data_IF_840606256368
#
_entry.id   IF_840606256368
#
_cell.length_a   1.000
_cell.length_b   1.000
_cell.length_c   1.000
_cell.angle_alpha   90.00
_cell.angle_beta   90.00
_cell.angle_gamma   90.00
#
_symmetry.space_group_name_H-M   'P 1'
#
loop_
_entity.id
_entity.type
_entity.pdbx_description
1 polymer ?
#
# COMPACT_ATOMS: atom_id res chain seq x y z
N UNK A 1 -1.90 -12.38 -3.28
CA UNK A 1 -0.75 -11.79 -2.13
C UNK A 1 -0.38 -10.71 -1.30
N UNK A 2 -1.63 -9.88 -1.78
CA UNK A 2 -1.42 -8.44 -0.99
C UNK A 2 -2.93 -8.39 0.26
N UNK A 3 -3.60 -9.41 0.41
CA UNK A 3 -4.79 -10.26 1.00
C UNK A 3 -4.44 -10.99 1.80
N UNK A 4 -2.96 -11.21 2.26
CA UNK A 4 -1.85 -11.82 2.85
C UNK A 4 -1.19 -10.93 4.07
N UNK A 5 -0.63 -9.85 3.09
CA UNK A 5 -0.21 -8.96 3.97
C UNK A 5 -1.04 -7.82 4.28
N UNK A 6 -2.38 -7.87 3.72
CA UNK A 6 -3.38 -6.93 5.14
C UNK A 6 -3.83 -7.82 5.89
N UNK A 7 -3.89 -9.19 5.86
CA UNK A 7 -3.81 -9.55 6.90
C UNK A 7 -3.01 -9.74 7.72
N UNK A 8 -1.99 -9.78 7.41
CA UNK A 8 -0.80 -9.13 8.69
C UNK A 8 -1.05 -7.96 9.00
N UNK A 9 -0.92 -6.81 8.37
CA UNK A 9 -1.18 -5.52 9.41
C UNK A 9 -2.44 -5.46 9.76
N UNK A 10 -3.39 -6.41 9.32
CA UNK A 10 -4.64 -5.83 10.71
C UNK A 10 -4.49 -7.41 11.82
N UNK A 11 -3.74 -7.94 11.88
CA UNK A 11 -3.43 -8.93 12.89
C UNK A 11 -2.17 -8.31 13.68
N UNK A 12 -1.09 -7.75 13.12
CA UNK A 12 -0.51 -7.11 14.23
C UNK A 12 -1.30 -5.44 14.76
N UNK A 13 -2.18 -4.96 13.91
CA UNK A 13 -2.90 -3.68 14.42
C UNK A 13 -3.56 -4.15 15.79
N UNK A 14 -4.35 -5.48 15.77
CA UNK A 14 -5.41 -6.13 16.49
C UNK A 14 -4.80 -6.27 17.40
N UNK A 15 -3.15 -6.78 17.79
CA UNK A 15 -2.47 -6.32 18.87
C UNK A 15 -2.05 -5.39 19.12
N UNK A 16 -1.68 -4.59 18.60
CA UNK A 16 -1.66 -2.97 18.53
C UNK A 16 -2.69 -2.61 19.74
N UNK A 17 -3.88 -2.47 19.50
CA UNK A 17 -4.90 -2.62 19.71
C UNK A 17 -4.93 -3.06 21.40
N UNK A 18 -4.79 -4.50 21.63
CA UNK A 18 -4.58 -4.74 22.83
C UNK A 18 -3.39 -4.82 23.78
N UNK A 19 -2.04 -4.26 23.00
CA UNK A 19 -1.41 -4.61 24.25
C UNK A 19 -0.02 -3.16 24.07
N UNK A 20 -0.86 -2.13 23.44
CA UNK A 20 0.09 -0.91 23.46
C UNK A 20 -1.74 0.13 22.74
N UNK A 21 -2.73 -0.07 23.83
CA UNK A 21 -4.07 0.91 23.47
C UNK A 21 -3.93 2.42 23.91
N UNK A 22 -2.76 2.52 24.68
CA UNK A 22 -2.24 3.75 25.03
C UNK A 22 -2.34 4.85 23.23
N UNK A 23 -1.74 3.91 22.68
CA UNK A 23 -1.02 4.78 21.19
C UNK A 23 -2.34 5.53 20.81
N UNK A 24 -3.86 4.67 21.10
CA UNK A 24 -5.38 5.95 20.31
C UNK A 24 -6.08 6.32 21.15
N UNK A 25 -5.09 6.31 22.66
CA UNK A 25 -5.85 7.14 23.77
C UNK A 25 -6.25 8.57 23.62
N UNK A 26 -7.38 8.78 24.20
CA UNK A 26 -8.04 10.22 23.47
C UNK A 26 -7.74 10.68 22.03
N UNK A 27 -7.59 9.65 21.01
CA UNK A 27 -7.70 9.78 19.43
C UNK A 27 -9.11 9.77 18.72
N UNK A 28 -9.57 10.54 17.76
CA UNK A 28 -11.64 10.82 17.24
C UNK A 28 -11.02 9.61 16.22
N UNK A 29 -9.90 8.61 15.71
CA UNK A 29 -10.20 7.21 14.87
C UNK A 29 -8.77 6.66 15.51
N UNK A 30 -9.33 5.42 16.65
CA UNK A 30 -8.26 4.04 17.18
C UNK A 30 -8.00 4.08 16.25
N UNK A 31 -8.51 3.06 15.45
CA UNK A 31 -8.35 2.22 14.19
C UNK A 31 -7.30 2.78 13.29
N UNK A 32 -6.88 4.01 13.09
CA UNK A 32 -6.38 4.75 12.05
C UNK A 32 -4.90 4.50 12.78
N UNK A 33 -4.93 5.21 14.23
CA UNK A 33 -3.48 4.96 15.26
C UNK A 33 -3.13 3.61 15.29
N UNK A 34 -3.65 2.62 15.30
CA UNK A 34 -3.65 1.20 15.54
C UNK A 34 -3.05 0.60 14.08
N UNK A 35 -3.08 0.97 13.10
CA UNK A 35 -2.60 0.80 11.80
C UNK A 35 -1.61 1.48 11.60
N UNK A 36 -1.40 2.82 12.02
CA UNK A 36 0.01 3.63 11.82
C UNK A 36 1.39 3.01 12.89
N UNK A 37 0.84 2.37 13.95
CA UNK A 37 1.36 2.01 14.92
C UNK A 37 2.14 0.82 14.58
N UNK A 38 1.40 -0.69 14.12
CA UNK A 38 1.56 -1.71 13.48
C UNK A 38 2.29 -1.56 12.17
N UNK A 39 2.16 -0.79 11.04
CA UNK A 39 3.20 -0.39 9.89
C UNK A 39 4.44 -0.48 10.45
N UNK A 40 4.26 0.60 11.34
CA UNK A 40 5.61 0.70 12.23
C UNK A 40 6.14 -0.60 12.50
N UNK A 41 5.53 -1.29 12.95
CA UNK A 41 6.15 -2.66 14.09
C UNK A 41 6.79 -3.35 13.35
N UNK A 42 5.88 -3.61 11.94
CA UNK A 42 5.91 -4.15 10.86
C UNK A 42 7.56 -4.22 10.21
N UNK A 43 7.92 -2.83 9.72
CA UNK A 43 8.81 -2.44 9.17
C UNK A 43 10.10 -2.59 9.90
N UNK A 44 9.96 -1.66 11.02
CA UNK A 44 10.97 -1.89 11.68
C UNK A 44 12.04 -3.18 12.17
N UNK A 45 10.54 -4.32 12.63
CA UNK A 45 10.93 -5.48 12.58
C UNK A 45 10.68 -5.89 14.21
N UNK A 46 9.90 -5.20 14.63
CA UNK A 46 9.24 -5.41 16.27
C UNK A 46 8.40 -5.72 16.46
N UNK A 47 7.48 -6.52 15.62
CA UNK A 47 6.59 -7.17 15.47
C UNK A 47 6.82 -8.96 16.19
N UNK A 48 6.60 -8.97 17.18
CA UNK A 48 6.90 -10.31 18.44
C UNK A 48 6.34 -11.58 17.68
N UNK A 49 5.96 -11.56 16.61
CA UNK A 49 5.38 -12.70 15.85
C UNK A 49 4.56 -12.04 14.20
N UNK A 50 5.58 -11.80 13.68
CA UNK A 50 5.81 -11.55 12.12
C UNK A 50 5.19 -13.13 11.79
N UNK A 51 4.18 -13.23 10.97
CA UNK A 51 3.94 -14.57 9.90
C UNK A 51 5.03 -14.50 9.71
N UNK A 52 5.80 -15.74 9.55
CA UNK A 52 7.22 -16.29 8.90
C UNK A 52 7.36 -15.49 7.13
N UNK A 53 6.36 -14.40 6.97
CA UNK A 53 5.94 -14.13 5.61
C UNK A 53 6.33 -12.83 5.17
N UNK A 54 6.73 -12.39 6.32
CA UNK A 54 6.89 -10.80 5.32
C UNK A 54 8.36 -10.50 5.83
N UNK A 55 9.21 -10.21 4.21
CA UNK A 55 10.87 -10.18 4.46
C UNK A 55 10.86 -9.32 5.13
N UNK A 56 12.06 -8.97 6.07
CA UNK A 56 12.85 -7.97 6.56
C UNK A 56 13.59 -7.41 6.16
N UNK A 57 13.94 -6.27 6.05
CA UNK A 57 15.19 -5.25 6.02
C UNK A 57 15.73 -4.91 6.81
N UNK A 58 16.79 -4.94 7.17
CA UNK A 58 17.88 -4.59 8.52
C UNK A 58 17.94 -3.07 8.36
N UNK A 59 17.87 -2.03 9.50
CA UNK A 59 18.30 -0.99 9.32
C UNK A 59 16.91 0.25 8.68
N UNK A 60 15.55 -0.14 8.35
CA UNK A 60 14.61 0.20 8.38
C UNK A 60 14.34 0.87 9.57
N UNK A 61 13.64 2.65 9.27
CA UNK A 61 13.04 3.17 10.47
C UNK A 61 11.54 4.20 9.77
N UNK A 62 10.46 3.76 10.40
CA UNK A 62 9.77 4.75 9.89
C UNK A 62 8.57 5.30 10.87
N UNK A 63 8.67 6.90 10.09
CA UNK A 63 8.18 8.21 11.03
C UNK A 63 6.65 8.16 10.41
N UNK A 64 6.03 8.47 10.85
CA UNK A 64 4.25 9.02 10.73
C UNK A 64 3.84 10.14 11.34
N UNK A 65 3.10 10.59 10.45
CA UNK A 65 1.95 11.92 11.12
C UNK A 65 1.26 12.43 9.85
N UNK A 66 0.24 13.09 10.80
CA UNK A 66 -0.96 14.07 9.44
C UNK A 66 -0.12 14.90 8.51
N UNK A 67 -0.20 14.97 7.41
CA UNK A 67 0.22 15.48 6.08
C UNK A 67 0.45 16.94 6.47
N UNK A 68 -0.89 17.48 6.52
CA UNK A 68 -1.00 18.77 6.48
C UNK A 68 0.07 19.48 8.12
N UNK A 69 0.07 18.82 9.13
CA UNK A 69 0.88 19.22 10.56
C UNK A 69 2.42 19.10 10.23
N UNK A 70 2.61 18.18 9.16
CA UNK A 70 3.95 18.09 8.47
C UNK A 70 4.47 18.87 8.01
N UNK A 71 3.62 19.34 7.10
CA UNK A 71 3.85 20.90 5.98
C UNK A 71 4.22 21.97 6.44
N UNK A 72 3.02 22.17 7.99
CA UNK A 72 2.98 23.56 8.76
C UNK A 72 4.52 23.39 9.13
N UNK A 73 4.98 22.06 9.88
CA UNK A 73 6.18 22.16 10.72
C UNK A 73 7.29 22.40 9.77
N UNK A 74 7.64 22.46 8.40
CA UNK A 74 8.58 22.36 7.67
C UNK A 74 8.56 22.79 6.32
N UNK A 75 7.80 23.06 5.93
CA UNK A 75 6.97 23.06 4.44
C UNK A 75 8.38 24.60 3.56
N UNK A 76 8.99 25.12 4.47
CA UNK A 76 9.73 26.17 4.08
C UNK A 76 10.57 25.53 4.30
N UNK A 77 11.56 24.68 4.32
CA UNK A 77 12.46 24.06 4.47
C UNK A 77 13.27 22.81 3.23
N UNK A 78 12.05 22.61 2.55
CA UNK A 78 12.52 21.62 1.44
C UNK A 78 11.69 22.16 0.19
N UNK A 79 12.19 22.26 -0.71
CA UNK A 79 11.31 22.81 -2.01
C UNK A 79 10.48 21.55 -2.60
N UNK A 80 10.86 20.30 -2.16
CA UNK A 80 10.32 18.80 -2.86
C UNK A 80 8.39 19.22 -2.50
N UNK A 81 7.62 19.66 -1.96
CA UNK A 81 6.47 20.06 -1.13
C UNK A 81 5.81 20.76 -2.64
N UNK A 82 6.52 21.47 -2.81
CA UNK A 82 6.18 22.26 -4.13
C UNK A 82 5.50 20.94 -5.35
N UNK A 83 6.38 20.05 -4.99
CA UNK A 83 5.69 18.69 -5.99
C UNK A 83 4.87 18.08 -5.73
N UNK A 84 4.81 17.96 -4.30
CA UNK A 84 4.21 16.82 -3.42
C UNK A 84 3.46 17.81 -2.40
N UNK A 85 2.77 18.58 -2.40
CA UNK A 85 1.80 19.39 -1.83
C UNK A 85 0.80 18.77 -1.06
N UNK A 86 0.96 19.26 0.08
CA UNK A 86 0.19 18.25 1.38
C UNK A 86 -1.02 18.00 0.71
N UNK A 87 -2.01 16.78 1.31
CA UNK A 87 -2.93 16.21 1.76
C UNK A 87 -4.04 16.33 2.63
N UNK A 88 -4.99 16.97 2.67
CA UNK A 88 -6.20 17.00 3.98
C UNK A 88 -6.72 15.18 4.10
N UNK A 89 -6.49 15.15 5.79
CA UNK A 89 -7.40 13.52 5.73
C UNK A 89 -6.43 12.77 5.70
N UNK A 90 -4.63 12.88 5.66
CA UNK A 90 -3.96 11.81 5.05
C UNK A 90 -2.97 12.04 5.80
N UNK A 91 -2.61 10.48 6.57
CA UNK A 91 -0.74 10.15 6.59
C UNK A 91 -0.43 10.44 6.25
N UNK A 92 1.33 10.81 6.27
CA UNK A 92 2.23 11.13 5.36
C UNK A 92 3.52 9.56 6.53
N UNK A 93 3.47 8.84 5.92
CA UNK A 93 4.87 8.10 5.98
C UNK A 93 5.77 8.08 5.52
N UNK A 94 6.83 8.31 6.54
CA UNK A 94 8.31 8.35 5.86
C UNK A 94 9.23 7.75 6.62
N UNK A 95 9.25 6.58 5.40
CA UNK A 95 10.39 5.29 5.50
C UNK A 95 11.72 5.68 5.00
N UNK A 96 12.45 4.99 5.74
CA UNK A 96 14.09 5.33 5.53
C UNK A 96 14.58 4.36 5.86
N UNK A 97 15.41 3.93 4.46
CA UNK A 97 16.13 2.95 4.44
C UNK A 97 16.91 2.77 4.11
N UNK A 98 18.44 1.33 4.29
CA UNK A 98 19.81 1.83 4.02
C UNK A 98 20.08 1.95 2.45
N UNK A 99 21.24 2.62 2.38
CA UNK A 99 21.88 3.61 0.86
C UNK A 99 22.21 2.54 0.21
N UNK A 100 23.04 1.50 0.31
CA UNK A 100 23.03 0.16 -0.68
C UNK A 100 21.97 -0.77 -1.29
N UNK A 101 20.29 0.05 -1.14
CA UNK A 101 19.43 -0.16 -1.60
C UNK A 101 19.21 0.78 -2.68
N UNK A 102 19.30 0.27 -3.66
CA UNK A 102 19.12 1.49 -4.74
C UNK A 102 17.84 1.25 -5.08
N UNK A 103 17.08 0.60 -4.80
CA UNK A 103 15.10 0.71 -4.74
C UNK A 103 14.57 0.24 -3.51
N UNK A 104 13.51 1.28 -3.70
CA UNK A 104 12.71 1.05 -2.18
C UNK A 104 12.51 -0.75 -2.20
N UNK A 105 13.00 -1.12 -0.98
CA UNK A 105 12.53 -2.29 -0.25
C UNK A 105 11.27 -3.13 -0.76
N UNK A 106 11.19 -4.30 -1.22
CA UNK A 106 9.70 -4.74 -2.08
C UNK A 106 8.81 -4.70 -0.72
N UNK A 107 9.10 -5.31 1.10
CA UNK A 107 8.66 -5.42 1.50
C UNK A 107 7.37 -3.86 2.11
N UNK A 108 8.54 -2.86 2.02
CA UNK A 108 7.78 -1.69 2.16
C UNK A 108 6.91 -1.41 1.13
N UNK A 109 6.92 -1.58 -0.14
CA UNK A 109 5.92 -1.36 -1.28
C UNK A 109 4.94 -2.53 -0.86
N UNK A 110 5.08 -3.49 -0.59
CA UNK A 110 3.71 -4.35 -0.24
C UNK A 110 2.91 -4.13 1.05
N UNK A 111 3.82 -3.84 2.22
CA UNK A 111 2.77 -3.18 3.10
C UNK A 111 2.04 -1.85 3.16
N UNK A 112 2.73 -0.82 2.71
CA UNK A 112 2.17 0.29 2.46
C UNK A 112 0.93 -0.04 1.35
N UNK A 113 1.24 -0.72 0.68
CA UNK A 113 0.12 -1.51 -1.08
C UNK A 113 -1.02 -1.79 -0.10
N UNK A 114 -0.73 -3.05 0.93
CA UNK A 114 -1.67 -3.58 1.30
C UNK A 114 -2.44 -2.14 2.64
N UNK A 115 -1.83 -1.32 3.28
CA UNK A 115 -2.55 -0.49 3.78
C UNK A 115 -3.43 0.53 2.75
N UNK A 116 -3.50 0.38 1.57
CA UNK A 116 -4.21 1.24 0.56
C UNK A 116 -2.96 2.47 0.63
N UNK A 117 -1.71 3.12 1.26
CA UNK A 117 -1.14 3.92 1.02
C UNK A 117 -0.53 3.91 -0.23
N UNK A 118 -0.11 5.14 -1.15
CA UNK A 118 0.59 5.23 -2.00
C UNK A 118 1.49 6.03 -2.60
N UNK A 119 2.95 5.83 -2.79
CA UNK A 119 4.06 6.12 -2.86
C UNK A 119 3.71 7.66 -3.40
N UNK A 120 4.49 8.89 -3.10
CA UNK A 120 4.55 10.08 -3.33
C UNK A 120 5.69 10.95 -4.05
N UNK A 121 6.72 9.88 -2.87
CA UNK A 121 8.40 10.68 -3.17
C UNK A 121 9.00 9.54 -2.83
N UNK A 122 10.22 10.20 -3.54
CA UNK A 122 11.55 8.82 -2.99
C UNK A 122 12.55 9.53 -3.54
N UNK A 123 13.94 9.70 -2.67
CA UNK A 123 15.05 10.03 -3.01
C UNK A 123 16.17 9.56 -1.55
N UNK A 124 16.98 11.32 -1.97
CA UNK A 124 18.53 11.00 -0.39
C UNK A 124 17.45 11.04 0.14
N UNK A 125 17.86 11.08 1.71
CA UNK A 125 16.76 11.39 2.95
C UNK A 125 17.51 12.51 3.15
N UNK A 126 18.73 12.97 2.78
CA UNK A 126 19.57 14.26 2.35
C UNK A 126 18.88 15.87 1.20
N UNK A 127 18.68 15.04 0.50
CA UNK A 127 17.64 15.41 -0.33
C UNK A 127 15.93 16.35 0.26
N UNK A 128 15.56 15.55 1.37
CA UNK A 128 14.26 15.86 2.51
C UNK A 128 14.57 16.85 3.63
N UNK A 129 15.94 16.84 3.52
CA UNK A 129 15.72 18.00 4.72
C UNK A 129 16.36 17.11 6.28
N UNK A 130 16.26 15.80 6.13
CA UNK A 130 16.49 14.48 6.91
C UNK A 130 17.77 15.09 7.33
N UNK A 131 17.74 15.68 8.60
CA UNK A 131 19.71 15.74 9.01
C UNK A 131 20.30 14.65 9.77
N UNK A 132 19.31 13.81 10.37
CA UNK A 132 19.87 12.74 11.30
C UNK A 132 20.10 11.56 10.70
N UNK A 133 19.30 11.62 8.96
CA UNK A 133 19.39 10.21 8.36
C UNK A 133 19.92 10.10 6.83
N UNK A 134 20.64 11.53 6.70
CA UNK A 134 21.52 11.80 5.33
C UNK A 134 22.04 10.53 5.19
N UNK A 135 23.11 9.64 5.40
CA UNK A 135 23.25 8.43 5.12
C UNK A 135 21.79 7.49 4.69
N UNK A 136 20.97 7.88 4.43
CA UNK A 136 19.99 6.30 3.96
C UNK A 136 19.41 7.26 3.13
N UNK A 137 18.62 6.23 2.54
CA UNK A 137 17.61 6.69 1.41
C UNK A 137 16.16 6.87 2.08
N UNK A 138 14.92 7.51 1.86
CA UNK A 138 13.74 7.85 2.14
C UNK A 138 12.69 8.01 1.03
N UNK A 139 11.53 7.01 1.41
CA UNK A 139 10.32 7.23 0.29
C UNK A 139 8.87 7.68 1.37
N UNK A 140 8.33 8.68 0.92
CA UNK A 140 7.29 8.61 1.14
C UNK A 140 5.83 8.37 0.57
N UNK A 141 4.82 7.77 1.46
CA UNK A 141 3.47 7.77 0.94
C UNK A 141 2.53 8.24 1.69
N UNK A 142 1.46 8.48 1.25
CA UNK A 142 0.23 9.06 1.80
C UNK A 142 -1.29 8.06 1.89
N UNK A 143 -1.58 7.91 3.31
CA UNK A 143 -2.30 7.15 3.21
C UNK A 143 -3.94 8.20 3.96
N UNK A 144 -5.16 8.30 3.44
CA UNK A 144 -6.30 8.47 3.93
C UNK A 144 -6.93 7.71 5.29
N UNK A 145 -7.43 8.75 5.87
CA UNK A 145 -8.22 8.68 6.70
C UNK A 145 -9.85 7.84 6.03
N UNK A 146 -10.43 7.08 6.39
CA UNK A 146 -11.97 6.33 6.72
C UNK A 146 -11.45 5.07 5.61
N UNK A 147 -10.23 4.24 5.54
CA UNK A 147 -10.14 3.56 4.33
C UNK A 147 -10.96 2.61 5.03
N UNK A 148 -10.79 1.79 3.64
CA UNK A 148 -10.97 0.02 4.27
C UNK A 148 -10.24 -1.17 5.03
N UNK A 149 -8.89 -0.38 5.25
CA UNK A 149 -8.20 -1.01 6.66
C UNK A 149 -8.26 -0.46 7.83
N UNK A 150 -9.28 0.19 7.66
CA UNK A 150 -9.80 1.02 9.46
C UNK A 150 -11.07 0.39 9.50
N UNK A 151 -11.97 0.36 8.32
CA UNK A 151 -13.17 -0.65 8.73
C UNK A 151 -13.42 -1.91 9.09
N UNK A 152 -12.38 -2.80 8.32
CA UNK A 152 -11.54 -3.69 8.62
C UNK A 152 -10.85 -4.59 9.99
N UNK A 153 -10.44 -3.39 10.36
CA UNK A 153 -9.52 -3.45 11.81
C UNK A 153 -10.78 -3.11 12.84
N UNK A 154 -11.78 -2.13 12.88
CA UNK A 154 -12.77 -2.06 13.14
C UNK A 154 -13.65 -3.24 13.68
N UNK A 155 -13.88 -4.05 12.73
CA UNK A 155 -15.04 -5.34 12.85
C UNK A 155 -14.54 -6.51 13.27
N UNK A 156 -12.82 -6.44 13.13
CA UNK A 156 -12.03 -7.44 14.24
C UNK A 156 -12.41 -7.24 15.76
N UNK A 157 -12.14 -5.61 15.91
CA UNK A 157 -11.91 -5.77 17.76
C UNK A 157 -13.29 -6.04 17.75
N UNK A 158 -14.17 -5.56 17.19
CA UNK A 158 -15.71 -5.52 17.61
C UNK A 158 -16.06 -7.04 17.73
N UNK A 159 -15.55 -8.13 16.67
CA UNK A 159 -16.07 -9.72 17.09
C UNK A 159 -15.04 -9.94 18.47
N UNK A 160 -14.15 -10.00 18.37
CA UNK A 160 -13.28 -10.28 19.45
C UNK A 160 -13.36 -9.61 20.67
N UNK A 161 -14.06 -8.59 21.02
CA UNK A 161 -15.21 -8.06 22.05
C UNK A 161 -16.41 -8.60 22.72
N UNK A 162 -17.03 -9.17 21.47
CA UNK A 162 -18.20 -9.71 21.63
C UNK A 162 -18.56 -11.20 22.18
N UNK A 163 -17.51 -11.61 22.89
CA UNK A 163 -17.93 -13.11 23.20
C UNK A 163 -18.68 -13.18 24.74
N UNK A 164 -20.25 -12.77 24.48
CA UNK A 164 -20.90 -13.02 25.31
C UNK A 164 -21.72 -14.04 25.47
N UNK A 165 -21.70 -15.23 26.67
CA UNK A 165 -21.77 -16.34 27.62
C UNK A 165 -22.96 -16.60 27.25
N UNK A 166 -23.59 -18.09 27.86
CA UNK A 166 -23.95 -19.24 26.81
C UNK A 166 -25.25 -19.51 26.95
N UNK A 167 -25.82 -18.62 27.28
CA UNK A 167 -27.74 -18.37 27.66
C UNK A 167 -28.34 -17.83 26.96
N UNK A 168 -28.80 -17.76 25.56
CA UNK A 168 -29.79 -18.13 24.70
C UNK A 168 -30.39 -16.92 23.88
N UNK A 169 -30.31 -17.08 22.75
CA UNK A 169 -30.96 -16.73 21.84
C UNK A 169 -30.41 -16.34 20.15
N UNK A 170 -30.52 -17.36 19.27
CA UNK A 170 -30.17 -17.47 17.67
C UNK A 170 -31.90 -17.20 16.99
N UNK A 171 -31.85 -16.39 16.41
CA UNK A 171 -33.28 -16.82 15.01
C UNK A 171 -32.97 -15.60 14.24
N UNK A 172 -32.76 -15.67 13.13
CA UNK A 172 -32.69 -16.42 11.74
C UNK A 172 -32.11 -16.14 10.76
N UNK A 173 -32.33 -16.50 9.35
CA UNK A 173 -32.79 -17.83 9.09
C UNK A 173 -31.64 -18.10 7.70
N UNK A 174 -31.34 -19.47 6.92
CA UNK A 174 -30.97 -20.03 5.79
C UNK A 174 -31.67 -19.97 4.89
N UNK A 175 -30.80 -19.28 4.08
CA UNK A 175 -31.56 -19.69 2.42
C UNK A 175 -31.08 -19.09 1.27
N UNK A 176 -29.60 -19.49 0.60
CA UNK A 176 -29.91 -19.78 -0.85
C UNK A 176 -30.18 -19.28 -2.17
N UNK A 177 -28.71 -18.78 -2.69
CA UNK A 177 -28.36 -19.01 -4.07
C UNK A 177 -27.00 -19.47 -4.43
N UNK A 178 -26.58 -20.84 -4.45
CA UNK A 178 -25.18 -21.29 -5.24
C UNK A 178 -26.02 -21.04 -6.46
N UNK A 179 -25.07 -20.95 -7.50
CA UNK A 179 -24.72 -20.86 -8.82
C UNK A 179 -23.62 -20.18 -9.38
N UNK A 180 -22.20 -20.56 -9.45
CA UNK A 180 -21.20 -20.56 -10.98
C UNK A 180 -21.55 -19.16 -12.22
N UNK A 181 -20.12 -18.24 -11.61
CA UNK A 181 -19.41 -18.50 -12.89
C UNK A 181 -17.81 -18.46 -12.55
N UNK A 182 -16.98 -19.57 -12.84
CA UNK A 182 -15.45 -19.61 -12.06
C UNK A 182 -14.67 -18.27 -13.31
N UNK A 183 -14.22 -17.65 -12.59
CA UNK A 183 -13.72 -16.24 -13.09
C UNK A 183 -11.56 -16.25 -13.00
N UNK A 184 -11.38 -17.62 -12.16
CA UNK A 184 -10.29 -17.69 -12.42
C UNK A 184 -9.44 -18.43 -13.43
N UNK A 185 -9.06 -16.79 -14.20
CA UNK A 185 -8.45 -17.27 -15.66
C UNK A 185 -6.78 -17.41 -15.11
N UNK A 186 -6.77 -19.32 -14.88
CA UNK A 186 -5.36 -19.70 -14.66
C UNK A 186 -4.66 -18.94 -15.46
N UNK A 187 -2.95 -18.76 -15.09
CA UNK A 187 -2.42 -17.92 -15.87
C UNK A 187 -2.01 -19.05 -17.01
N UNK A 188 -2.79 -19.89 -17.41
CA UNK A 188 -2.89 -20.90 -18.55
C UNK A 188 -3.76 -20.09 -19.77
N UNK A 189 -4.54 -19.39 -19.47
CA UNK A 189 -6.19 -18.85 -20.25
C UNK A 189 -5.78 -17.51 -20.60
N UNK A 190 -4.97 -16.51 -19.97
CA UNK A 190 -4.31 -15.53 -20.88
C UNK A 190 -3.91 -15.51 -21.97
N UNK A 191 -4.20 -14.12 -22.83
CA UNK A 191 -3.90 -14.01 -24.33
C UNK A 191 -2.24 -13.86 -24.26
N UNK A 192 -1.06 -14.89 -25.05
CA UNK A 192 0.30 -14.87 -25.17
C UNK A 192 0.95 -13.36 -24.64
N UNK A 193 0.42 -12.63 -25.18
CA UNK A 193 1.40 -11.05 -24.63
C UNK A 193 1.15 -10.90 -23.19
N UNK A 194 -0.03 -10.99 -22.38
CA UNK A 194 -0.67 -10.48 -21.21
C UNK A 194 0.40 -11.69 -20.43
N UNK A 195 0.45 -13.35 -20.78
CA UNK A 195 1.30 -14.15 -19.54
C UNK A 195 2.73 -13.37 -19.63
N UNK A 196 3.24 -13.19 -21.31
CA UNK A 196 4.61 -12.52 -20.78
C UNK A 196 5.07 -11.78 -20.03
N UNK A 197 3.77 -10.80 -20.10
CA UNK A 197 4.01 -9.56 -19.35
C UNK A 197 4.14 -9.84 -17.94
N UNK A 198 3.33 -10.89 -17.40
CA UNK A 198 3.20 -11.21 -16.18
C UNK A 198 3.98 -11.82 -15.73
N UNK A 199 5.09 -13.01 -16.02
CA UNK A 199 6.10 -13.68 -15.86
C UNK A 199 7.40 -12.88 -15.92
N UNK A 200 7.83 -12.07 -16.66
CA UNK A 200 8.53 -11.00 -16.85
C UNK A 200 8.79 -9.99 -15.16
N UNK A 201 9.66 -10.16 -14.80
CA UNK A 201 9.81 -9.64 -13.25
C UNK A 201 9.62 -8.15 -13.41
N UNK A 202 8.58 -7.50 -12.70
CA UNK A 202 8.12 -6.11 -12.99
C UNK A 202 7.55 -5.62 -11.46
N UNK A 203 7.92 -4.49 -11.27
CA UNK A 203 7.36 -4.17 -9.84
C UNK A 203 6.72 -3.08 -10.64
N UNK A 204 4.81 -2.81 -9.90
CA UNK A 204 4.38 -1.44 -9.99
C UNK A 204 3.93 -0.56 -8.63
N UNK A 205 4.15 0.23 -8.72
CA UNK A 205 3.61 1.17 -7.69
C UNK A 205 2.71 2.30 -7.87
N UNK A 206 1.33 2.76 -7.36
CA UNK A 206 0.86 4.22 -7.76
C UNK A 206 1.11 5.11 -7.09
N UNK A 207 1.53 5.90 -8.50
CA UNK A 207 2.49 7.18 -8.15
C UNK A 207 1.93 8.54 -8.05
N UNK A 208 0.28 8.60 -7.93
CA UNK A 208 -0.27 9.52 -7.12
C UNK A 208 -2.27 9.12 -7.61
N UNK A 209 -2.68 10.01 -6.96
CA UNK A 209 -4.62 9.65 -7.38
C UNK A 209 -4.42 10.17 -8.58
N UNK A 210 -4.86 9.40 -9.15
CA UNK A 210 -6.12 9.92 -10.47
C UNK A 210 -5.23 9.16 -11.42
N UNK A 211 -4.56 7.69 -10.74
CA UNK A 211 -4.22 6.77 -12.02
C UNK A 211 -3.09 6.56 -12.79
N UNK A 212 -2.25 7.43 -12.54
CA UNK A 212 -0.78 7.13 -12.59
C UNK A 212 -0.06 6.20 -11.81
N UNK A 213 0.56 5.42 -12.62
CA UNK A 213 1.17 4.33 -11.92
C UNK A 213 3.35 4.32 -12.55
N UNK A 214 3.83 3.85 -11.39
CA UNK A 214 4.96 3.44 -11.97
C UNK A 214 5.36 1.88 -12.18
N UNK A 215 6.14 1.86 -13.32
CA UNK A 215 6.15 0.63 -13.39
C UNK A 215 7.85 0.45 -13.82
N UNK A 216 8.81 -0.29 -12.30
CA UNK A 216 9.77 -0.97 -12.92
C UNK A 216 10.20 -2.39 -13.49
N UNK A 217 11.02 -2.01 -15.08
CA UNK A 217 11.07 -3.18 -15.70
C UNK A 217 12.27 -3.76 -15.27
N UNK A 218 12.20 -5.47 -15.96
CA UNK A 218 13.57 -6.01 -15.73
C UNK A 218 14.73 -5.93 -15.49
N UNK A 219 14.92 -4.81 -16.70
CA UNK A 219 16.13 -4.04 -17.40
C UNK A 219 16.75 -2.83 -16.25
N UNK A 220 15.82 -2.55 -15.22
CA UNK A 220 15.90 -1.68 -14.18
C UNK A 220 15.72 0.22 -14.61
N UNK A 221 14.95 0.36 -15.56
CA UNK A 221 14.09 0.79 -16.16
C UNK A 221 12.89 1.43 -15.45
N UNK A 222 12.32 2.41 -15.30
CA UNK A 222 11.29 3.15 -14.86
C UNK A 222 10.25 3.91 -15.80
N UNK A 223 8.83 3.21 -15.84
CA UNK A 223 8.23 3.81 -17.14
C UNK A 223 7.20 4.18 -15.78
N UNK A 224 6.74 5.67 -16.54
CA UNK A 224 5.11 5.70 -15.69
C UNK A 224 4.01 5.34 -16.61
N UNK A 225 2.98 5.04 -16.14
CA UNK A 225 1.64 4.65 -17.06
C UNK A 225 0.65 5.13 -16.43
N UNK A 226 0.00 5.95 -17.68
CA UNK A 226 -1.45 6.90 -16.95
C UNK A 226 -2.78 5.80 -17.47
N UNK A 227 -3.35 5.07 -16.94
CA UNK A 227 -4.57 4.53 -17.08
C UNK A 227 -5.83 5.05 -17.63
N UNK A 228 -6.09 6.33 -16.91
CA UNK A 228 -6.96 7.02 -17.06
C UNK A 228 -6.96 7.95 -18.78
N UNK A 229 -5.42 8.48 -18.70
CA UNK A 229 -5.05 9.02 -20.02
C UNK A 229 -4.68 7.89 -20.99
N UNK A 230 -4.82 6.73 -21.14
CA UNK A 230 -4.09 5.80 -21.65
C UNK A 230 -2.86 6.15 -22.49
N UNK A 231 -1.99 6.15 -20.92
CA UNK A 231 -0.05 6.81 -21.63
C UNK A 231 0.67 6.13 -21.18
N UNK A 232 1.70 5.70 -21.37
CA UNK A 232 3.11 4.89 -20.92
C UNK A 232 4.36 5.89 -21.48
N UNK A 233 5.29 6.07 -20.79
CA UNK A 233 6.59 6.85 -21.18
C UNK A 233 7.59 5.99 -21.67
N UNK A 234 7.07 4.64 -21.33
CA UNK A 234 8.31 3.60 -22.66
C UNK A 234 8.41 3.65 -24.21
N UNK A 235 9.38 3.25 -24.49
CA UNK A 235 9.74 3.67 -25.52
C UNK A 235 8.83 2.67 -26.58
N UNK A 236 8.40 1.34 -26.17
CA UNK A 236 6.89 0.53 -26.82
C UNK A 236 5.88 1.51 -27.28
N UNK A 237 5.41 2.53 -26.02
CA UNK A 237 4.29 3.11 -26.51
C UNK A 237 4.46 4.46 -27.61
N UNK A 238 5.68 4.98 -27.29
CA UNK A 238 5.66 6.37 -27.93
C UNK A 238 6.31 6.03 -29.45
N UNK A 239 6.59 4.63 -29.41
CA UNK A 239 7.21 4.51 -31.02
C UNK A 239 5.84 3.43 -31.65
N UNK A 240 5.14 3.13 -30.97
CA UNK A 240 4.36 2.25 -32.03
C UNK A 240 2.60 2.16 -31.56
N UNK A 241 2.61 3.33 -30.30
CA UNK A 241 0.84 3.27 -29.86
C UNK A 241 -0.11 2.16 -30.17
N UNK A 242 0.50 0.77 -29.75
CA UNK A 242 -0.21 -0.12 -30.06
C UNK A 242 -1.21 -0.52 -29.90
N UNK A 243 -2.20 -1.15 -30.63
CA UNK A 243 -3.62 -1.57 -30.33
C UNK A 243 -3.32 -2.39 -29.23
N UNK A 244 -4.39 -1.82 -28.30
CA UNK A 244 -4.01 -2.80 -27.11
C UNK A 244 -3.34 -2.43 -26.01
N UNK A 245 -2.56 -1.72 -25.80
CA UNK A 245 -1.46 -1.20 -24.37
C UNK A 245 0.17 -1.23 -24.94
N UNK A 246 0.68 -0.71 -24.54
CA UNK A 246 2.24 -1.44 -24.16
C UNK A 246 2.33 -2.51 -22.97
N UNK A 247 3.33 -3.02 -22.83
CA UNK A 247 3.41 -4.19 -21.71
C UNK A 247 2.86 -4.27 -20.20
N UNK A 248 3.44 -2.54 -20.63
CA UNK A 248 3.44 -1.50 -18.95
C UNK A 248 1.99 -1.38 -18.46
N UNK A 249 1.11 -0.83 -19.66
CA UNK A 249 -0.48 -0.82 -19.47
C UNK A 249 -0.88 -2.05 -19.03
N UNK A 250 -0.34 -3.36 -19.89
CA UNK A 250 -0.81 -4.40 -19.27
C UNK A 250 -1.10 -4.80 -18.07
N UNK A 251 0.37 -4.49 -17.80
CA UNK A 251 1.34 -5.31 -16.27
C UNK A 251 0.16 -4.15 -15.78
N UNK A 252 -0.19 -2.82 -15.48
CA UNK A 252 -0.81 -2.27 -14.07
C UNK A 252 -2.24 -2.83 -14.73
N UNK A 253 -2.90 -2.72 -15.48
CA UNK A 253 -4.32 -3.11 -15.33
C UNK A 253 -4.45 -4.20 -14.93
N UNK A 254 -3.51 -5.45 -15.26
CA UNK A 254 -3.75 -6.85 -14.44
C UNK A 254 -3.22 -6.78 -13.16
N UNK A 255 -2.78 -5.58 -11.92
CA UNK A 255 -2.44 -5.53 -10.79
C UNK A 255 -3.20 -5.21 -10.13
N UNK A 256 -3.92 -4.19 -10.85
CA UNK A 256 -5.46 -3.24 -10.55
C UNK A 256 -6.95 -4.68 -10.24
N UNK A 257 -6.86 -4.92 -11.36
CA UNK A 257 -8.20 -6.30 -11.43
C UNK A 257 -7.69 -7.45 -10.14
N UNK A 258 -6.25 -7.74 -10.26
CA UNK A 258 -6.01 -8.39 -8.97
C UNK A 258 -6.09 -8.31 -7.88
N UNK A 259 -6.26 -6.95 -7.60
CA UNK A 259 -6.17 -6.33 -6.12
C UNK A 259 -4.80 -5.80 -5.66
N UNK A 260 -3.56 -5.87 -6.38
CA UNK A 260 -2.61 -5.83 -5.89
C UNK A 260 -2.00 -4.29 -6.11
N UNK A 261 -2.35 -3.59 -6.64
CA UNK A 261 -2.24 -1.92 -6.55
C UNK A 261 -3.43 -1.49 -6.20
N UNK A 262 -3.57 -0.17 -5.72
CA UNK A 262 -4.83 0.53 -5.34
C UNK A 262 -5.24 0.83 -7.00
N UNK A 263 -6.70 1.18 -7.34
CA UNK A 263 -7.54 1.74 -8.29
C UNK A 263 -7.31 3.19 -8.14
N UNK A 264 -7.47 3.94 -9.99
CA UNK A 264 -7.04 4.78 -10.33
C UNK A 264 -7.74 6.27 -9.03
N UNK A 265 -8.47 5.63 -7.92
CA UNK A 265 -9.49 6.04 -6.89
C UNK A 265 -8.87 6.01 -5.72
N UNK A 266 -7.79 5.91 -5.67
CA UNK A 266 -7.01 5.44 -4.55
C UNK A 266 -7.56 3.96 -3.16
N UNK A 267 -8.44 3.28 -3.99
CA UNK A 267 -9.23 2.29 -3.27
C UNK A 267 -8.85 1.45 -3.62
N UNK A 268 -8.57 -0.22 -2.99
CA UNK A 268 -8.32 -1.25 -3.58
C UNK A 268 -9.57 -1.73 -3.60
N UNK A 269 -9.51 -2.71 -4.85
CA UNK A 269 -11.07 -3.30 -5.22
C UNK A 269 -11.72 -4.08 -4.40
N UNK A 270 -12.83 -3.68 -4.23
CA UNK A 270 -13.80 -4.79 -2.61
C UNK A 270 -13.31 -5.78 -3.85
N UNK A 271 -13.48 -6.97 -3.27
CA UNK A 271 -13.22 -8.55 -3.92
C UNK A 271 -15.23 -8.95 -3.78
N UNK A 272 -15.21 -9.11 -5.05
CA UNK A 272 -16.21 -9.52 -5.25
C UNK A 272 -16.59 -11.16 -5.30
#
# INVERSE_FOLDING_TARGET
>A
MTERHLRAVLVEAERVAEQYDQVAKAKDSPAHEYLRYAVLRLLEGDANSIPEEVPQVDGVTVRYGRDQAMYDSWGSDVEWWDTVPPQDDCTRFRVFYPEDQTTVPRVILIVMAALGAWRVWEGSAADCGSYDHRERREVHFLWPEGNLAEALLENRIQETGGAVAPDGGQAGDVRDRMLVSDGSTSAEDLEPRTKRAVEEAMTVSLLAKGGRYEVLAASGNRYEVDIIGQSCTCPDWQQRTPDGGCKHMRRVDYEIKQGQVPRPDGHLPLQA
#
